data_IF_488318220367
#
_entry.id   IF_488318220367
#
_cell.length_a   1.000
_cell.length_b   1.000
_cell.length_c   1.000
_cell.angle_alpha   90.00
_cell.angle_beta   90.00
_cell.angle_gamma   90.00
#
_symmetry.space_group_name_H-M   'P 1'
#
loop_
_entity.id
_entity.type
_entity.pdbx_description
1 polymer ?
#
# COMPACT_ATOMS: atom_id res chain seq x y z
N UNK A 1 47.49 -27.03 -6.33
CA UNK A 1 46.57 -26.11 -5.24
C UNK A 1 47.03 -25.08 -6.60
N UNK A 2 45.72 -24.79 -7.23
CA UNK A 2 45.61 -23.22 -8.04
C UNK A 2 45.82 -21.92 -6.95
N UNK A 3 46.79 -21.07 -7.18
CA UNK A 3 46.49 -19.75 -6.39
C UNK A 3 45.56 -19.17 -6.69
N UNK A 4 44.58 -19.28 -5.72
CA UNK A 4 43.20 -18.31 -5.79
C UNK A 4 43.44 -16.99 -6.17
N UNK A 5 43.14 -16.16 -7.07
CA UNK A 5 43.69 -14.90 -7.61
C UNK A 5 42.92 -14.29 -6.84
N UNK A 6 43.49 -13.35 -5.57
CA UNK A 6 43.01 -12.75 -4.67
C UNK A 6 42.33 -11.42 -5.15
N UNK A 7 43.17 -10.71 -6.46
CA UNK A 7 41.96 -9.88 -7.12
C UNK A 7 40.79 -10.11 -7.33
N UNK A 8 40.88 -11.33 -8.05
CA UNK A 8 39.27 -11.52 -8.92
C UNK A 8 38.54 -11.64 -7.48
N UNK A 9 38.80 -12.07 -6.51
CA UNK A 9 37.95 -12.25 -5.18
C UNK A 9 37.51 -11.18 -4.80
N UNK A 10 38.70 -9.99 -4.35
CA UNK A 10 38.27 -8.87 -3.80
C UNK A 10 37.11 -7.77 -5.03
N UNK A 11 37.34 -8.07 -6.24
CA UNK A 11 36.49 -7.29 -7.21
C UNK A 11 34.88 -8.20 -6.82
N UNK A 12 34.90 -9.71 -6.89
CA UNK A 12 33.65 -9.72 -6.59
C UNK A 12 33.30 -9.73 -5.06
N UNK A 13 34.24 -9.48 -4.23
CA UNK A 13 33.27 -8.90 -3.00
C UNK A 13 33.01 -7.07 -2.97
N UNK A 14 33.68 -6.40 -3.96
CA UNK A 14 33.56 -4.69 -4.06
C UNK A 14 32.11 -5.19 -4.86
N UNK A 15 31.98 -5.63 -5.90
CA UNK A 15 30.54 -6.39 -6.23
C UNK A 15 29.02 -6.41 -5.92
N UNK A 16 29.39 -7.47 -4.95
CA UNK A 16 28.54 -7.85 -3.55
C UNK A 16 28.08 -6.86 -2.72
N UNK A 17 29.46 -5.90 -2.31
CA UNK A 17 28.97 -5.08 -1.48
C UNK A 17 28.00 -3.63 -2.20
N UNK A 18 28.88 -3.32 -3.16
CA UNK A 18 27.72 -2.07 -4.11
C UNK A 18 26.17 -2.98 -4.65
N UNK A 19 25.79 -4.29 -4.57
CA UNK A 19 24.92 -4.90 -4.97
C UNK A 19 24.21 -4.32 -3.73
N UNK A 20 24.62 -4.76 -2.24
CA UNK A 20 24.23 -5.14 -0.86
C UNK A 20 23.39 -2.98 -0.73
N UNK A 21 23.88 -2.33 -0.85
CA UNK A 21 24.20 -0.80 -0.79
C UNK A 21 22.76 -0.56 -2.15
N UNK A 22 22.83 -1.09 -2.81
CA UNK A 22 21.65 -0.58 -3.53
C UNK A 22 20.20 -1.21 -3.81
N UNK A 23 20.57 -2.38 -2.88
CA UNK A 23 19.33 -3.33 -2.01
C UNK A 23 18.63 -2.58 -1.30
N UNK A 24 19.69 -2.28 0.00
CA UNK A 24 19.42 -1.34 0.81
C UNK A 24 18.43 0.20 0.64
N UNK A 25 19.45 0.68 -0.51
CA UNK A 25 18.76 2.46 -0.88
C UNK A 25 17.03 1.94 -1.55
N UNK A 26 17.02 0.46 -2.47
CA UNK A 26 15.97 -0.12 -2.72
C UNK A 26 14.94 0.16 -1.52
N UNK A 27 15.56 -0.83 -0.61
CA UNK A 27 14.18 -0.73 0.64
C UNK A 27 13.90 0.52 1.13
N UNK A 28 14.34 1.03 1.42
CA UNK A 28 14.44 2.77 2.07
C UNK A 28 13.47 3.44 1.31
N UNK A 29 13.52 3.49 0.21
CA UNK A 29 12.77 4.51 -1.33
C UNK A 29 11.49 3.17 -1.15
N UNK A 30 11.19 2.04 -0.61
CA UNK A 30 9.81 1.04 -0.56
C UNK A 30 9.35 1.36 0.32
N UNK A 31 10.14 1.98 1.90
CA UNK A 31 9.18 2.26 3.15
C UNK A 31 9.10 3.22 2.70
N UNK A 32 9.36 4.64 2.52
CA UNK A 32 8.94 5.97 1.86
C UNK A 32 7.74 5.55 1.26
N UNK A 33 7.92 5.31 0.05
CA UNK A 33 6.83 5.14 -0.71
C UNK A 33 5.23 4.56 0.11
N UNK A 34 5.68 3.30 0.95
CA UNK A 34 4.47 2.57 1.40
C UNK A 34 3.87 3.55 2.18
N UNK A 35 4.79 4.35 3.17
CA UNK A 35 4.27 5.64 3.97
C UNK A 35 3.29 6.13 3.44
N UNK A 36 3.86 6.79 2.51
CA UNK A 36 2.87 8.04 1.80
C UNK A 36 2.20 7.50 1.14
N UNK A 37 1.79 6.32 0.39
CA UNK A 37 0.82 5.67 0.27
C UNK A 37 -0.28 5.65 1.24
N UNK A 38 -0.02 4.90 2.13
CA UNK A 38 -0.74 4.75 3.06
C UNK A 38 -1.44 6.11 4.07
N UNK A 39 -0.83 7.37 3.66
CA UNK A 39 -1.34 8.72 3.89
C UNK A 39 -1.87 9.09 3.00
N UNK A 40 -2.18 8.54 1.46
CA UNK A 40 -2.70 9.10 0.29
C UNK A 40 -4.10 8.55 0.60
N UNK A 41 -4.41 7.40 1.09
CA UNK A 41 -5.30 6.63 1.35
C UNK A 41 -5.48 5.48 2.13
N UNK A 42 -6.89 6.06 3.51
CA UNK A 42 -6.32 4.26 3.65
C UNK A 42 -8.36 4.33 3.73
N UNK A 43 -8.51 3.18 4.22
CA UNK A 43 -9.99 2.43 4.59
C UNK A 43 -10.23 1.96 5.99
N UNK A 44 -11.36 2.10 6.49
CA UNK A 44 -11.79 1.55 7.99
C UNK A 44 -13.24 0.78 7.75
N UNK A 45 -13.77 -0.23 8.36
CA UNK A 45 -14.95 -0.38 8.89
C UNK A 45 -15.37 0.36 9.62
N UNK A 46 -16.42 0.65 9.73
CA UNK A 46 -17.21 1.59 10.72
C UNK A 46 -18.24 0.81 11.71
N UNK A 47 -18.20 0.54 13.03
CA UNK A 47 -19.48 0.12 13.42
C UNK A 47 -21.09 0.09 13.09
N UNK A 48 -21.54 1.14 13.02
CA UNK A 48 -22.45 1.45 12.13
C UNK A 48 -22.58 1.69 11.06
N UNK A 49 -23.67 1.43 10.00
CA UNK A 49 -23.88 1.82 8.87
C UNK A 49 -23.45 3.26 7.70
N UNK A 50 -23.37 4.22 9.23
CA UNK A 50 -23.39 5.61 8.41
C UNK A 50 -23.81 5.79 7.01
N UNK A 51 -25.20 6.07 7.78
CA UNK A 51 -26.31 6.38 6.66
C UNK A 51 -26.71 8.08 6.97
N UNK A 52 -26.33 8.31 7.52
CA UNK A 52 -26.26 9.69 8.18
C UNK A 52 -24.78 10.40 7.95
N UNK A 53 -25.00 11.72 7.98
CA UNK A 53 -24.07 12.39 8.17
C UNK A 53 -23.25 12.68 9.70
N UNK A 54 -24.27 12.41 11.24
CA UNK A 54 -23.92 12.65 11.81
C UNK A 54 -23.49 11.43 12.60
N UNK A 55 -23.88 10.20 11.56
CA UNK A 55 -23.44 8.69 12.03
C UNK A 55 -21.94 8.73 11.27
N UNK A 56 -22.12 9.01 10.17
CA UNK A 56 -20.29 9.24 9.35
C UNK A 56 -19.66 9.86 10.53
N UNK A 57 -19.76 11.25 10.97
CA UNK A 57 -18.92 12.19 11.61
C UNK A 57 -18.46 11.48 13.13
N UNK A 58 -19.80 10.76 13.29
CA UNK A 58 -19.50 9.66 14.94
C UNK A 58 -18.54 8.17 14.27
N UNK A 59 -18.56 8.07 13.13
CA UNK A 59 -17.32 6.89 13.02
C UNK A 59 -15.99 7.24 12.67
N UNK A 60 -16.01 8.34 11.84
CA UNK A 60 -14.94 9.28 12.35
C UNK A 60 -14.00 9.42 13.36
N UNK A 61 -14.97 9.99 14.18
CA UNK A 61 -14.75 10.51 15.67
C UNK A 61 -13.74 8.78 16.47
N UNK A 62 -15.07 7.95 16.54
CA UNK A 62 -14.06 6.74 16.51
C UNK A 62 -13.02 6.03 16.05
N UNK A 63 -12.82 6.10 15.10
CA UNK A 63 -11.48 5.37 14.03
C UNK A 63 -10.45 6.68 14.73
N UNK A 64 -10.87 7.94 14.80
CA UNK A 64 -9.59 8.46 15.37
C UNK A 64 -9.42 8.33 16.59
N UNK A 65 -9.87 7.99 17.36
CA UNK A 65 -9.96 7.67 18.94
C UNK A 65 -9.10 6.47 19.10
N UNK A 66 -9.34 5.26 18.15
CA UNK A 66 -9.00 3.93 18.51
C UNK A 66 -7.35 4.25 17.54
N UNK A 67 -7.12 4.57 16.80
CA UNK A 67 -6.06 5.53 16.56
C UNK A 67 -4.88 5.87 16.88
N UNK A 68 -5.35 6.99 18.15
CA UNK A 68 -5.06 8.07 19.07
C UNK A 68 -4.90 9.12 18.03
N UNK A 69 -5.15 9.33 16.83
CA UNK A 69 -5.00 10.62 16.23
C UNK A 69 -5.77 12.09 16.17
N UNK A 70 -5.56 13.05 16.04
CA UNK A 70 -6.16 14.06 16.26
C UNK A 70 -7.22 14.08 14.69
N UNK A 71 -8.78 14.41 15.07
CA UNK A 71 -9.41 15.10 13.99
C UNK A 71 -10.65 15.99 14.49
N UNK A 72 -10.54 17.00 13.39
CA UNK A 72 -10.98 17.93 13.03
C UNK A 72 -12.02 18.14 11.66
N UNK A 73 -13.33 17.74 12.02
CA UNK A 73 -14.35 17.98 10.83
C UNK A 73 -14.46 19.39 10.52
N UNK A 74 -13.82 19.84 9.05
CA UNK A 74 -14.44 20.86 8.44
C UNK A 74 -15.50 21.11 7.86
N UNK A 75 -16.16 19.78 7.12
CA UNK A 75 -17.33 19.88 6.15
C UNK A 75 -18.10 18.75 6.86
N UNK A 76 -19.69 18.61 7.37
CA UNK A 76 -20.18 17.75 7.60
C UNK A 76 -21.11 17.50 6.83
N UNK A 77 -21.45 15.80 5.87
CA UNK A 77 -21.87 15.95 4.69
C UNK A 77 -21.81 15.01 4.60
N UNK A 78 -22.53 14.11 3.60
CA UNK A 78 -22.38 12.39 3.12
C UNK A 78 -21.04 12.17 2.14
N UNK A 79 -20.46 13.36 2.08
CA UNK A 79 -18.78 13.38 1.99
C UNK A 79 -18.31 14.71 2.41
N UNK A 80 -17.98 13.78 3.47
CA UNK A 80 -17.40 14.52 4.91
C UNK A 80 -16.11 15.07 4.73
N UNK A 81 -15.07 16.66 4.66
CA UNK A 81 -14.46 17.21 4.28
C UNK A 81 -13.91 16.50 6.19
N UNK A 82 -12.29 16.48 6.92
CA UNK A 82 -12.22 16.71 7.76
C UNK A 82 -10.44 16.51 7.94
N UNK A 83 -9.71 16.81 8.33
CA UNK A 83 -8.29 16.79 8.93
C UNK A 83 -8.03 15.82 9.57
N UNK A 84 -6.69 15.03 9.44
CA UNK A 84 -6.63 14.09 10.60
C UNK A 84 -4.75 14.13 10.92
N UNK A 85 -4.21 14.65 11.99
CA UNK A 85 -3.26 14.89 12.24
C UNK A 85 -2.65 16.56 11.13
N UNK A 86 -3.25 17.52 10.79
CA UNK A 86 -2.77 18.31 9.93
C UNK A 86 -2.96 18.31 8.35
N UNK A 87 -3.36 16.96 8.19
CA UNK A 87 -3.58 16.19 6.97
C UNK A 87 -5.44 16.59 6.53
N UNK A 88 -5.49 17.31 5.10
CA UNK A 88 -7.16 17.18 5.08
C UNK A 88 -7.60 15.87 3.77
N UNK A 89 -8.35 15.39 4.71
CA UNK A 89 -9.11 14.40 3.91
C UNK A 89 -10.41 14.21 3.27
N UNK A 90 -10.73 13.73 2.16
CA UNK A 90 -12.51 13.47 1.93
C UNK A 90 -12.83 12.06 2.11
N UNK A 91 -13.96 11.59 2.79
CA UNK A 91 -14.21 10.55 2.96
C UNK A 91 -15.59 10.01 2.03
N UNK A 92 -15.55 8.78 1.22
CA UNK A 92 -16.96 7.90 0.87
C UNK A 92 -16.97 6.78 1.23
N UNK A 93 -18.07 6.86 1.97
CA UNK A 93 -18.79 5.57 1.90
C UNK A 93 -18.98 4.98 0.67
N UNK A 94 -18.75 2.75 0.76
CA UNK A 94 -18.61 2.00 -0.30
C UNK A 94 -19.38 0.69 0.52
N UNK A 95 -20.42 0.24 -0.10
CA UNK A 95 -20.70 -0.91 0.22
C UNK A 95 -20.21 -2.06 -0.55
N UNK A 96 -19.60 -3.36 0.50
CA UNK A 96 -19.73 -4.17 -0.13
C UNK A 96 -20.18 -5.38 0.57
N UNK A 97 -19.89 -6.69 0.28
CA UNK A 97 -20.32 -7.98 0.76
C UNK A 97 -20.80 -7.60 1.71
N UNK A 98 -19.43 -7.61 2.68
CA UNK A 98 -19.38 -7.59 3.85
C UNK A 98 -19.62 -6.18 4.88
N UNK A 99 -20.58 -5.50 4.41
CA UNK A 99 -21.17 -4.29 5.18
C UNK A 99 -20.39 -2.88 4.56
N UNK A 100 -20.73 -1.54 5.41
CA UNK A 100 -20.39 -0.47 5.02
C UNK A 100 -18.50 -0.42 4.66
N UNK A 101 -18.03 -0.01 4.33
CA UNK A 101 -16.39 0.61 4.41
C UNK A 101 -16.65 2.03 4.18
N UNK A 102 -15.51 2.96 5.08
CA UNK A 102 -15.15 4.08 4.90
C UNK A 102 -14.07 4.05 4.23
N UNK A 103 -14.23 4.70 2.82
CA UNK A 103 -12.27 5.54 2.37
C UNK A 103 -12.58 6.94 2.27
N UNK A 104 -11.17 6.42 3.06
CA UNK A 104 -10.58 8.42 2.90
C UNK A 104 -9.40 7.92 1.89
N UNK A 105 -9.74 9.60 1.14
CA UNK A 105 -8.48 9.84 0.06
C UNK A 105 -8.02 11.98 0.43
N UNK A 106 -6.64 11.56 0.83
CA UNK A 106 -5.78 12.95 0.65
C UNK A 106 -6.72 13.84 0.05
N UNK A 107 -7.16 14.82 0.09
CA UNK A 107 -7.50 15.96 -0.81
C UNK A 107 -6.53 16.51 -1.42
N UNK A 108 -5.16 16.93 -1.36
CA UNK A 108 -4.40 17.60 -1.69
C UNK A 108 -2.96 16.78 -1.54
N UNK A 109 -2.94 15.61 -2.65
CA UNK A 109 -1.69 14.71 -2.73
C UNK A 109 -0.42 15.31 -3.66
N UNK A 110 -0.44 16.32 -3.86
CA UNK A 110 0.71 17.23 -4.06
C UNK A 110 1.44 16.74 -2.93
N UNK A 111 1.34 17.17 -1.77
CA UNK A 111 1.99 17.55 -1.21
C UNK A 111 2.75 16.01 -0.58
N UNK A 112 2.22 14.83 -0.90
CA UNK A 112 3.40 13.92 -0.99
C UNK A 112 4.00 13.81 -1.80
N UNK A 113 4.13 14.78 -2.93
CA UNK A 113 4.97 14.63 -4.23
C UNK A 113 6.34 15.06 -3.76
N UNK A 114 6.40 15.82 -2.77
CA UNK A 114 7.65 16.06 -2.05
C UNK A 114 8.15 15.64 -1.29
N UNK A 115 7.52 14.94 -0.70
CA UNK A 115 8.05 13.38 0.11
C UNK A 115 8.79 12.52 -1.05
N UNK A 116 7.85 12.64 -1.81
CA UNK A 116 8.44 10.91 -2.72
C UNK A 116 9.30 11.94 -3.93
N UNK A 117 10.03 13.15 -4.26
CA UNK A 117 10.99 13.90 -5.43
C UNK A 117 12.29 12.74 -5.55
N UNK A 118 12.49 12.69 -3.98
CA UNK A 118 13.81 11.94 -4.17
C UNK A 118 13.56 10.44 -4.63
N UNK A 119 12.62 9.91 -5.05
CA UNK A 119 12.40 8.94 -5.12
C UNK A 119 11.74 8.91 -6.96
N UNK A 120 12.80 7.86 -7.77
CA UNK A 120 12.75 8.30 -8.85
C UNK A 120 11.44 7.74 -9.87
N UNK A 121 10.31 8.13 -10.95
CA UNK A 121 9.46 7.95 -11.16
C UNK A 121 8.98 6.77 -11.74
N UNK A 122 10.04 5.87 -12.41
CA UNK A 122 10.06 4.99 -12.69
C UNK A 122 10.46 3.66 -11.56
N UNK A 123 10.57 4.18 -10.40
CA UNK A 123 11.09 3.07 -9.49
C UNK A 123 9.72 3.08 -8.19
N UNK A 124 8.79 4.57 -8.52
CA UNK A 124 7.49 4.57 -7.63
C UNK A 124 6.29 3.64 -8.35
N UNK A 125 6.79 3.57 -10.06
CA UNK A 125 5.56 3.10 -11.12
C UNK A 125 5.83 1.04 -10.58
N UNK A 126 6.96 1.13 -10.41
CA UNK A 126 7.54 -0.52 -10.16
C UNK A 126 7.08 -0.47 -8.74
N UNK A 127 7.16 -0.10 -7.60
CA UNK A 127 6.52 0.10 -6.38
C UNK A 127 4.96 -0.44 -6.56
N UNK A 128 4.37 0.92 -7.14
CA UNK A 128 2.96 0.15 -7.08
C UNK A 128 2.73 -1.28 -7.83
N UNK A 129 3.04 -1.38 -8.52
CA UNK A 129 3.02 -2.59 -9.40
C UNK A 129 3.63 -3.57 -8.26
N UNK A 130 4.88 -3.80 -7.96
CA UNK A 130 5.26 -4.76 -6.49
C UNK A 130 4.31 -4.96 -5.63
N UNK A 131 3.82 -3.75 -4.76
CA UNK A 131 2.74 -3.49 -4.12
C UNK A 131 1.49 -4.36 -4.31
N UNK A 132 0.80 -4.18 -5.67
CA UNK A 132 -0.40 -4.96 -6.26
C UNK A 132 -0.63 -6.53 -6.52
N UNK A 133 0.75 -7.03 -6.99
CA UNK A 133 1.00 -8.44 -6.82
C UNK A 133 1.47 -9.01 -6.20
N UNK A 134 2.35 -8.43 -5.45
CA UNK A 134 2.49 -9.35 -3.98
C UNK A 134 1.58 -9.69 -3.26
N UNK A 135 0.46 -9.28 -2.68
CA UNK A 135 -0.71 -9.44 -1.94
C UNK A 135 -1.25 -10.55 -2.54
N UNK A 136 -2.00 -10.87 -3.85
CA UNK A 136 -2.01 -12.14 -4.46
C UNK A 136 -1.43 -12.83 -4.39
N UNK A 137 -0.20 -12.76 -4.81
CA UNK A 137 0.93 -13.77 -5.02
C UNK A 137 1.02 -14.44 -3.49
N UNK A 138 1.31 -13.93 -2.49
CA UNK A 138 1.44 -14.34 -1.05
C UNK A 138 0.01 -14.91 -0.65
N UNK A 139 -1.09 -14.45 -0.95
CA UNK A 139 -2.55 -15.49 -0.60
C UNK A 139 -2.56 -16.49 -1.59
N UNK A 140 -1.68 -16.14 -2.73
CA UNK A 140 -2.11 -17.23 -3.65
C UNK A 140 -0.69 -18.94 -2.90
N UNK A 141 0.56 -18.30 -2.49
CA UNK A 141 1.54 -19.11 -1.89
C UNK A 141 0.73 -19.75 -0.48
N UNK A 142 -0.44 -18.69 0.35
CA UNK A 142 -0.40 -19.18 1.42
C UNK A 142 -1.41 -20.23 1.37
N UNK A 143 -2.52 -20.06 0.28
CA UNK A 143 -3.49 -21.05 -0.34
C UNK A 143 -2.92 -22.91 -0.59
N UNK A 144 -1.85 -22.33 -1.34
CA UNK A 144 -0.93 -23.60 -1.75
C UNK A 144 -0.48 -24.74 -0.57
N UNK A 145 0.35 -24.21 0.34
CA UNK A 145 0.98 -24.39 1.45
C UNK A 145 -0.20 -25.32 2.39
N UNK A 146 -1.51 -24.72 2.28
CA UNK A 146 -2.92 -24.63 3.52
C UNK A 146 -3.66 -25.86 2.45
N UNK A 147 -3.73 -25.70 1.71
CA UNK A 147 -4.63 -26.62 1.07
C UNK A 147 -3.61 -27.94 -0.14
N UNK A 148 -2.55 -27.60 0.31
CA UNK A 148 -1.60 -29.36 -0.33
C UNK A 148 -2.25 -29.06 -1.65
N UNK A 149 -2.93 -28.56 -2.70
CA UNK A 149 -2.93 -28.66 -4.30
C UNK A 149 -2.35 -28.02 -5.16
N UNK A 150 -1.83 -27.95 -5.66
CA UNK A 150 -0.63 -27.23 -6.24
C UNK A 150 -1.43 -26.89 -7.80
N UNK A 151 -2.80 -27.73 -8.29
CA UNK A 151 -3.28 -27.69 -9.57
C UNK A 151 -4.47 -26.26 -9.11
N UNK A 152 -5.10 -26.67 -8.15
CA UNK A 152 -5.83 -25.40 -7.81
C UNK A 152 -5.02 -24.32 -7.35
N UNK A 153 -4.09 -24.26 -7.35
CA UNK A 153 -3.33 -22.71 -7.04
C UNK A 153 -2.61 -22.54 -8.28
N UNK A 154 -2.79 -23.30 -8.95
CA UNK A 154 -1.68 -22.98 -10.79
C UNK A 154 -3.19 -22.37 -11.21
N UNK A 155 -4.50 -23.07 -11.48
CA UNK A 155 -5.61 -22.45 -11.97
C UNK A 155 -6.13 -21.01 -11.25
N UNK A 156 -6.03 -21.06 -10.23
CA UNK A 156 -6.21 -19.38 -9.58
C UNK A 156 -5.24 -18.43 -10.20
N UNK A 157 -3.94 -18.70 -10.08
CA UNK A 157 -2.79 -17.80 -10.58
C UNK A 157 -2.95 -17.47 -11.64
N UNK A 158 -3.05 -18.89 -12.72
CA UNK A 158 -3.26 -18.17 -14.30
C UNK A 158 -4.37 -17.39 -14.82
N UNK A 159 -5.76 -17.37 -13.51
CA UNK A 159 -6.47 -16.59 -13.49
C UNK A 159 -5.96 -14.86 -13.26
N UNK A 160 -5.64 -14.94 -11.96
CA UNK A 160 -5.71 -13.65 -11.18
C UNK A 160 -4.81 -12.87 -11.92
N UNK A 161 -3.78 -13.30 -12.31
CA UNK A 161 -2.35 -12.57 -12.91
C UNK A 161 -3.06 -11.80 -14.53
N UNK A 162 -3.20 -12.42 -15.00
CA UNK A 162 -4.34 -11.30 -16.08
C UNK A 162 -4.94 -10.36 -16.11
N UNK A 163 -5.94 -11.09 -15.19
CA UNK A 163 -6.85 -10.14 -14.20
C UNK A 163 -6.45 -8.69 -13.84
N UNK A 164 -5.17 -8.83 -12.72
CA UNK A 164 -4.57 -8.03 -12.34
C UNK A 164 -3.42 -7.18 -13.49
N UNK A 165 -3.13 -7.63 -14.43
CA UNK A 165 -2.53 -7.16 -15.62
C UNK A 165 -3.40 -6.17 -16.37
N UNK A 166 -3.96 -6.88 -16.83
CA UNK A 166 -4.96 -6.11 -17.38
C UNK A 166 -5.57 -4.58 -16.77
N UNK A 167 -5.98 -4.63 -15.69
CA UNK A 167 -6.53 -3.39 -14.52
C UNK A 167 -5.31 -2.60 -14.76
N UNK A 168 -4.24 -2.69 -15.07
CA UNK A 168 -2.56 -2.10 -14.38
C UNK A 168 -2.52 -1.02 -15.73
N UNK A 169 -2.51 -2.40 -17.11
CA UNK A 169 -2.43 -1.69 -18.43
C UNK A 169 -3.45 -0.62 -18.70
N UNK A 170 -4.41 -0.57 -18.39
CA UNK A 170 -5.98 0.44 -18.64
C UNK A 170 -5.84 1.74 -17.19
#
# INVERSE_FOLDING_TARGET
LAALDTEAVLEEMEKLEAQGERFMTILDDYKIFAKAERKRTFSFVPDNMALTPAEFSEALFQYAKENGRSLVITKESMYPVFEIDGVEYTAVRRFGRFGAMIRCTMTHPEELEDELKDIPGRRRKWFRAVSTCLIPAGLFLYFIAVSGDVILGLLMGVCIVPLLAWNFLR
#
